data_IF_951860757218
#
_entry.id   IF_951860757218
#
_cell.length_a   1.000
_cell.length_b   1.000
_cell.length_c   1.000
_cell.angle_alpha   90.00
_cell.angle_beta   90.00
_cell.angle_gamma   90.00
#
_symmetry.space_group_name_H-M   'P 1'
#
loop_
_entity.id
_entity.type
_entity.pdbx_description
1 polymer ?
#
# COMPACT_ATOMS: atom_id res chain seq x y z
N UNK A 1 32.79 45.19 36.61
CA UNK A 1 31.30 45.54 35.34
C UNK A 1 31.61 43.89 34.80
N UNK A 2 30.88 43.18 34.85
CA UNK A 2 30.19 41.78 34.19
C UNK A 2 29.33 42.30 33.34
N UNK A 3 29.55 41.92 31.83
CA UNK A 3 28.72 41.16 30.67
C UNK A 3 29.15 41.87 29.02
N UNK A 4 28.91 40.91 27.76
CA UNK A 4 28.30 39.41 28.32
C UNK A 4 28.98 38.95 27.17
N UNK A 5 29.09 37.16 27.42
CA UNK A 5 29.45 36.20 26.32
C UNK A 5 28.84 36.08 24.83
N UNK A 6 30.28 35.86 23.81
CA UNK A 6 29.35 35.27 22.57
C UNK A 6 28.38 34.17 22.83
N UNK A 7 27.02 34.35 21.95
CA UNK A 7 26.48 33.54 21.54
C UNK A 7 26.72 33.05 20.39
N UNK A 8 27.63 31.90 20.22
CA UNK A 8 28.41 31.03 19.33
C UNK A 8 26.78 30.56 18.65
N UNK A 9 26.38 30.34 17.53
CA UNK A 9 25.24 29.70 16.99
C UNK A 9 25.64 28.48 16.71
N UNK A 10 25.33 27.38 17.22
CA UNK A 10 25.83 26.29 17.24
C UNK A 10 24.81 25.16 15.93
N UNK A 11 24.94 25.41 14.88
CA UNK A 11 24.62 24.73 13.53
C UNK A 11 23.20 23.56 14.22
N UNK A 12 22.72 22.96 13.05
CA UNK A 12 21.39 22.08 13.10
C UNK A 12 22.27 20.56 13.89
N UNK A 13 22.34 20.59 15.18
CA UNK A 13 22.55 18.90 15.62
C UNK A 13 22.59 17.99 15.07
N UNK A 14 23.11 16.87 14.51
CA UNK A 14 23.24 16.14 13.83
C UNK A 14 21.83 15.67 14.24
N UNK A 15 20.91 14.57 13.15
CA UNK A 15 19.77 14.06 13.69
C UNK A 15 20.08 12.87 14.76
N UNK A 16 19.52 13.45 16.05
CA UNK A 16 19.41 12.26 16.77
C UNK A 16 19.58 10.68 16.31
N UNK A 17 20.37 9.93 16.38
CA UNK A 17 20.58 8.68 16.39
C UNK A 17 19.49 7.80 17.25
N UNK A 18 18.34 7.49 15.69
CA UNK A 18 16.86 6.73 16.62
C UNK A 18 17.50 5.33 16.71
N UNK A 19 16.93 4.67 18.30
CA UNK A 19 17.09 3.83 19.00
C UNK A 19 16.85 2.26 18.11
N UNK A 20 18.29 1.75 18.10
CA UNK A 20 17.98 0.51 17.38
C UNK A 20 17.59 -0.01 18.05
N UNK A 21 16.35 -1.02 17.24
CA UNK A 21 15.31 -1.81 18.14
C UNK A 21 16.00 -3.18 17.53
N UNK A 22 15.53 -4.17 18.52
CA UNK A 22 15.93 -5.58 17.87
C UNK A 22 15.34 -5.91 16.64
N UNK A 23 14.00 -5.65 16.20
CA UNK A 23 13.32 -5.35 14.76
C UNK A 23 14.09 -5.04 13.48
N UNK A 24 15.02 -4.16 13.82
CA UNK A 24 16.83 -3.66 12.92
C UNK A 24 17.05 -5.07 11.94
N UNK A 25 17.54 -6.15 13.22
CA UNK A 25 18.26 -7.51 12.54
C UNK A 25 17.17 -8.07 11.55
N UNK A 26 15.93 -8.11 11.70
CA UNK A 26 14.85 -8.98 11.14
C UNK A 26 14.79 -8.31 9.43
N UNK A 27 15.52 -7.50 9.32
CA UNK A 27 15.33 -7.09 7.90
C UNK A 27 17.11 -6.78 6.93
N UNK A 28 17.58 -7.01 7.80
CA UNK A 28 19.08 -7.14 7.23
C UNK A 28 18.89 -8.83 6.65
N UNK A 29 17.89 -9.74 6.93
CA UNK A 29 17.74 -10.44 5.57
C UNK A 29 16.99 -10.01 4.87
N UNK A 30 17.09 -10.38 3.64
CA UNK A 30 16.38 -10.56 2.47
C UNK A 30 14.62 -10.98 2.05
N UNK A 31 15.11 -12.36 3.22
CA UNK A 31 13.77 -13.22 3.39
C UNK A 31 12.59 -12.35 3.93
N UNK A 32 12.18 -11.07 4.37
CA UNK A 32 11.51 -10.68 4.78
C UNK A 32 10.83 -9.70 3.59
N UNK A 33 11.66 -9.08 2.84
CA UNK A 33 11.42 -8.10 1.86
C UNK A 33 11.24 -9.00 0.64
N UNK A 34 11.04 -10.07 0.67
CA UNK A 34 10.51 -11.16 -0.75
C UNK A 34 8.94 -11.39 -0.95
N UNK A 35 8.90 -11.97 0.41
CA UNK A 35 6.56 -11.73 0.73
C UNK A 35 6.66 -10.96 0.90
N UNK A 36 7.29 -9.62 1.17
CA UNK A 36 6.09 -8.22 1.16
C UNK A 36 6.28 -7.68 -0.12
N UNK A 37 7.22 -8.24 -0.97
CA UNK A 37 7.17 -7.56 -2.76
C UNK A 37 6.26 -8.63 -3.38
N UNK A 38 5.99 -9.39 -3.01
CA UNK A 38 4.83 -10.87 -3.33
C UNK A 38 3.60 -10.26 -3.28
N UNK A 39 3.51 -10.04 -1.87
CA UNK A 39 2.22 -9.48 -1.54
C UNK A 39 1.51 -8.44 -1.83
N UNK A 40 2.70 -7.41 -2.00
CA UNK A 40 1.62 -6.44 -2.86
C UNK A 40 1.66 -6.23 -4.29
N UNK A 41 2.47 -7.17 -4.91
CA UNK A 41 2.15 -8.15 -6.49
C UNK A 41 0.81 -8.64 -6.66
N UNK A 42 0.24 -9.08 -5.68
CA UNK A 42 -1.02 -10.07 -5.49
C UNK A 42 -1.92 -8.63 -4.89
N UNK A 43 -2.08 -7.41 -4.87
CA UNK A 43 -2.66 -6.58 -4.65
C UNK A 43 -3.90 -6.12 -5.61
N UNK A 44 -3.26 -6.45 -6.68
CA UNK A 44 -4.00 -5.77 -8.24
C UNK A 44 -5.10 -6.88 -8.49
N UNK A 45 -5.48 -8.38 -7.78
CA UNK A 45 -6.18 -9.04 -8.43
C UNK A 45 -7.64 -9.39 -7.02
N UNK A 46 -8.54 -8.81 -7.58
CA UNK A 46 -9.23 -8.59 -6.44
C UNK A 46 -10.54 -8.75 -7.48
N UNK A 47 -11.11 -10.00 -8.60
CA UNK A 47 -12.16 -10.60 -9.00
C UNK A 47 -12.84 -11.17 -8.17
N UNK A 48 -12.51 -11.98 -7.70
CA UNK A 48 -13.62 -13.10 -6.32
C UNK A 48 -12.91 -12.67 -4.84
N UNK A 49 -14.19 -12.92 -4.01
CA UNK A 49 -13.31 -12.93 -2.40
C UNK A 49 -13.74 -14.09 -2.06
N UNK A 50 -12.56 -14.59 -0.88
CA UNK A 50 -11.52 -13.60 -0.67
C UNK A 50 -10.45 -13.08 -1.97
N UNK A 51 -9.87 -12.38 -1.61
CA UNK A 51 -8.83 -11.59 -2.88
C UNK A 51 -7.82 -12.98 -2.30
N UNK A 52 -6.82 -12.90 -3.36
CA UNK A 52 -5.29 -13.67 -3.32
C UNK A 52 -4.37 -12.93 -2.16
N UNK A 53 -4.41 -11.53 -2.37
CA UNK A 53 -4.15 -10.81 -1.20
C UNK A 53 -4.50 -10.94 0.37
N UNK A 54 -5.43 -11.04 0.44
CA UNK A 54 -6.37 -11.16 1.24
C UNK A 54 -5.78 -12.67 2.63
N UNK A 55 -6.08 -13.27 1.54
CA UNK A 55 -5.66 -14.92 2.43
C UNK A 55 -3.85 -14.89 2.49
N UNK A 56 -2.77 -14.05 1.46
CA UNK A 56 -1.70 -14.26 1.49
C UNK A 56 -1.05 -13.28 2.62
N UNK A 57 -2.10 -11.71 2.71
CA UNK A 57 -1.57 -11.18 3.72
C UNK A 57 -1.24 -11.50 5.56
N UNK A 58 -2.34 -12.32 5.65
CA UNK A 58 -2.17 -13.36 6.95
C UNK A 58 -0.87 -13.80 7.28
N UNK A 59 -0.53 -14.43 6.28
CA UNK A 59 0.66 -15.82 6.09
C UNK A 59 1.73 -14.59 6.35
N UNK A 60 1.81 -13.16 5.90
CA UNK A 60 3.14 -12.49 5.37
C UNK A 60 3.24 -11.74 7.35
N UNK A 61 1.80 -11.22 7.77
CA UNK A 61 1.79 -10.71 9.12
C UNK A 61 2.28 -11.58 10.00
N UNK A 62 2.05 -13.05 9.71
CA UNK A 62 2.12 -13.61 11.11
C UNK A 62 3.43 -13.82 10.47
N UNK A 63 4.42 -14.31 9.93
CA UNK A 63 5.79 -14.37 9.49
C UNK A 63 6.75 -13.03 9.76
N UNK A 64 6.73 -12.05 9.71
CA UNK A 64 6.84 -10.70 10.39
C UNK A 64 6.71 -10.68 12.29
N UNK A 65 5.44 -11.21 12.51
CA UNK A 65 5.33 -11.32 14.46
C UNK A 65 6.15 -12.44 14.49
N UNK A 66 6.05 -13.47 13.74
CA UNK A 66 7.13 -14.51 14.70
C UNK A 66 8.80 -14.20 14.49
N UNK A 67 9.01 -13.16 13.90
CA UNK A 67 10.16 -12.47 13.69
C UNK A 67 10.33 -11.46 15.10
N UNK A 68 9.46 -11.16 15.57
CA UNK A 68 9.57 -10.88 16.85
C UNK A 68 9.44 -8.89 16.44
N UNK A 69 8.34 -8.79 16.07
CA UNK A 69 7.25 -7.11 16.07
C UNK A 69 7.90 -6.18 17.31
N UNK A 70 8.78 -5.17 17.51
CA UNK A 70 8.53 -4.49 18.36
C UNK A 70 7.86 -3.33 17.92
N UNK A 71 7.06 -2.93 18.89
CA UNK A 71 5.63 -1.61 18.65
C UNK A 71 6.99 -0.37 19.15
N UNK A 72 6.96 0.71 17.96
CA UNK A 72 7.56 1.82 18.19
C UNK A 72 6.70 2.60 18.39
N UNK A 73 7.62 3.62 19.54
CA UNK A 73 6.32 4.59 20.09
C UNK A 73 5.64 5.84 18.50
N UNK A 74 6.44 5.95 18.20
CA UNK A 74 6.01 6.31 16.61
C UNK A 74 4.61 5.73 16.22
N UNK A 75 4.44 4.80 16.40
CA UNK A 75 2.86 4.28 15.93
C UNK A 75 2.02 4.51 16.82
N UNK A 76 2.13 4.96 17.80
CA UNK A 76 1.09 4.89 18.94
C UNK A 76 0.00 5.96 18.67
N UNK A 77 -0.31 6.95 18.19
CA UNK A 77 -0.86 7.72 17.25
C UNK A 77 -1.96 7.12 16.56
N UNK A 78 -1.40 6.18 15.90
CA UNK A 78 -2.37 5.30 14.88
C UNK A 78 -3.61 4.08 15.82
N UNK A 79 -2.55 3.64 16.46
CA UNK A 79 -3.23 2.99 17.64
C UNK A 79 -4.22 3.31 18.10
N UNK A 80 -3.78 4.57 18.54
CA UNK A 80 -5.03 5.57 19.61
C UNK A 80 -6.18 5.42 18.60
N UNK A 81 -6.03 6.52 17.70
CA UNK A 81 -7.27 6.54 16.34
C UNK A 81 -7.72 5.44 16.24
N UNK A 82 -7.01 4.17 15.75
CA UNK A 82 -7.92 2.87 15.60
C UNK A 82 -8.39 2.63 16.42
N UNK A 83 -8.16 2.40 17.56
CA UNK A 83 -9.13 1.68 19.31
C UNK A 83 -10.06 2.53 19.24
N UNK A 84 -9.77 4.13 19.09
CA UNK A 84 -11.15 5.11 19.25
C UNK A 84 -12.04 4.83 18.08
N UNK A 85 -11.55 3.81 17.12
CA UNK A 85 -12.76 4.08 15.76
C UNK A 85 -13.34 2.26 16.03
N UNK A 86 -12.78 1.71 16.60
CA UNK A 86 -13.44 0.18 16.74
C UNK A 86 -14.03 0.35 18.25
N UNK A 87 -13.77 1.17 19.22
CA UNK A 87 -14.41 1.35 20.36
C UNK A 87 -15.92 2.13 19.67
N UNK A 88 -15.82 2.79 18.83
CA UNK A 88 -17.23 3.41 18.08
C UNK A 88 -17.84 2.47 16.82
N UNK A 89 -17.32 1.85 16.74
CA UNK A 89 -17.75 0.07 15.85
C UNK A 89 -18.48 -0.33 17.00
N UNK A 90 -18.00 -0.84 17.88
CA UNK A 90 -18.64 -1.86 18.84
C UNK A 90 -20.18 -0.90 19.41
N UNK A 91 -19.79 0.64 19.81
CA UNK A 91 -21.11 1.27 20.10
C UNK A 91 -21.54 1.05 19.15
N UNK A 92 -22.05 1.61 17.84
CA UNK A 92 -22.54 1.49 16.40
C UNK A 92 -23.33 -0.11 16.59
N UNK A 93 -22.66 -1.21 16.09
CA UNK A 93 -23.20 -2.29 16.39
C UNK A 93 -24.10 -2.74 17.77
N UNK A 94 -24.39 -2.05 18.43
CA UNK A 94 -24.84 -2.11 19.78
C UNK A 94 -26.49 -1.58 19.06
N UNK A 95 -26.62 -0.62 18.38
CA UNK A 95 -27.72 -0.20 17.59
C UNK A 95 -28.26 -0.52 16.25
N UNK A 96 -27.16 -1.96 15.45
CA UNK A 96 -27.81 -2.23 14.01
C UNK A 96 -29.07 -3.45 14.32
N UNK A 97 -30.13 -3.13 14.06
CA UNK A 97 -30.88 -3.93 13.56
C UNK A 97 -31.24 -5.07 12.94
N UNK A 98 -30.36 -5.25 11.50
CA UNK A 98 -29.92 -6.11 11.01
C UNK A 98 -28.60 -7.12 11.39
N UNK A 99 -28.78 -7.98 11.81
CA UNK A 99 -27.67 -9.14 11.77
C UNK A 99 -26.34 -9.38 10.91
N UNK A 100 -27.26 -9.84 9.66
CA UNK A 100 -27.06 -10.65 8.73
C UNK A 100 -25.67 -9.49 7.59
N UNK A 101 -25.37 -8.60 7.88
CA UNK A 101 -24.15 -7.60 7.40
C UNK A 101 -23.49 -7.20 8.00
N UNK A 102 -23.57 -7.46 9.67
CA UNK A 102 -22.70 -7.05 10.45
C UNK A 102 -22.00 -7.54 10.88
N UNK A 103 -21.97 -8.64 10.67
CA UNK A 103 -20.32 -9.50 11.16
C UNK A 103 -19.47 -9.64 9.89
N UNK A 104 -19.93 -9.33 9.06
CA UNK A 104 -19.03 -9.54 7.60
C UNK A 104 -18.42 -7.87 7.37
N UNK A 105 -18.92 -6.88 8.03
CA UNK A 105 -18.64 -5.52 7.82
C UNK A 105 -17.33 -5.33 9.17
N UNK A 106 -17.67 -6.46 10.17
CA UNK A 106 -16.91 -6.30 11.53
C UNK A 106 -15.63 -6.97 11.52
N UNK A 107 -15.41 -8.19 10.46
CA UNK A 107 -14.26 -8.90 10.30
C UNK A 107 -13.83 -8.03 9.00
N UNK A 108 -14.02 -7.55 8.08
CA UNK A 108 -13.63 -6.78 7.14
C UNK A 108 -12.57 -5.70 7.92
N UNK A 109 -13.32 -4.68 8.28
CA UNK A 109 -13.31 -3.92 8.84
C UNK A 109 -11.78 -4.18 9.92
N UNK A 110 -11.46 -5.14 11.12
CA UNK A 110 -10.58 -5.56 11.49
C UNK A 110 -9.71 -6.07 10.90
N UNK A 111 -9.98 -6.82 9.94
CA UNK A 111 -8.66 -7.29 9.01
C UNK A 111 -8.14 -6.02 8.26
N UNK A 112 -8.74 -5.46 8.01
CA UNK A 112 -7.89 -3.47 7.69
C UNK A 112 -7.48 -3.01 8.81
N UNK A 113 -8.10 -2.61 10.19
CA UNK A 113 -7.38 -2.38 11.23
C UNK A 113 -5.72 -2.89 11.60
N UNK A 114 -5.81 -4.39 10.93
CA UNK A 114 -4.29 -5.37 11.14
C UNK A 114 -3.90 -4.85 10.11
N UNK A 115 -3.82 -4.46 8.82
CA UNK A 115 -3.41 -4.46 7.91
C UNK A 115 -2.66 -2.91 8.35
N UNK A 116 -3.05 -2.36 8.55
CA UNK A 116 -2.99 -0.50 8.89
C UNK A 116 -2.04 -0.99 9.81
N UNK A 117 -1.86 -1.18 10.88
CA UNK A 117 -0.82 -1.50 11.92
C UNK A 117 0.31 -2.55 11.12
N UNK A 118 -0.07 -3.57 10.47
CA UNK A 118 1.32 -3.98 9.82
C UNK A 118 1.61 -3.27 8.79
N UNK A 119 1.50 -2.73 8.24
CA UNK A 119 2.21 -1.68 7.40
C UNK A 119 2.79 -0.58 8.04
N UNK A 120 2.24 0.28 8.95
CA UNK A 120 2.99 1.02 9.63
C UNK A 120 4.01 0.41 10.66
N UNK A 121 4.01 -0.70 11.12
CA UNK A 121 4.99 -1.16 11.71
C UNK A 121 6.34 -1.87 10.56
N UNK A 122 5.76 -2.39 9.52
CA UNK A 122 6.87 -2.77 8.21
C UNK A 122 7.70 -1.25 7.65
N UNK A 123 6.53 0.02 7.88
CA UNK A 123 7.74 1.19 7.32
C UNK A 123 8.56 1.65 8.57
N UNK A 124 7.96 1.65 9.48
CA UNK A 124 8.63 2.21 10.95
C UNK A 124 10.56 1.69 11.10
N UNK A 125 10.30 0.33 10.77
CA UNK A 125 11.41 -0.52 10.87
C UNK A 125 12.88 0.06 9.71
N UNK A 126 12.39 0.40 8.85
CA UNK A 126 13.30 1.47 7.58
C UNK A 126 12.36 1.59 6.25
N UNK A 127 11.80 3.03 6.80
CA UNK A 127 11.00 3.54 6.03
C UNK A 127 11.49 3.58 4.42
N UNK A 128 12.72 3.85 4.52
CA UNK A 128 13.56 3.73 3.03
C UNK A 128 13.19 2.73 2.18
N UNK A 129 14.22 1.84 2.37
CA UNK A 129 13.62 0.44 1.81
C UNK A 129 12.76 -0.66 2.40
N UNK A 130 11.77 -0.16 3.27
CA UNK A 130 10.33 -0.73 3.06
C UNK A 130 9.35 -0.28 2.04
N UNK A 131 9.60 1.22 2.09
CA UNK A 131 8.64 2.02 0.91
C UNK A 131 8.95 1.39 -0.50
N UNK A 132 10.07 1.38 -0.69
CA UNK A 132 10.75 1.09 -2.10
C UNK A 132 10.28 -0.36 -2.60
N UNK A 133 10.12 -1.20 -1.67
CA UNK A 133 9.84 -2.76 -1.66
C UNK A 133 8.07 -3.11 -1.94
N UNK A 134 7.89 -2.35 -0.87
CA UNK A 134 6.28 -1.81 -1.03
C UNK A 134 5.81 -1.27 -2.91
N UNK A 135 6.33 -0.55 -2.93
CA UNK A 135 6.17 0.39 -4.16
C UNK A 135 6.32 -0.56 -5.58
N UNK A 136 7.37 -1.37 -5.51
CA UNK A 136 7.78 -2.34 -6.48
C UNK A 136 6.98 -2.95 -6.88
N UNK A 137 6.62 -3.74 -5.71
CA UNK A 137 5.64 -5.49 -5.87
C UNK A 137 3.91 -3.99 -6.43
N UNK A 138 4.00 -3.23 -5.53
CA UNK A 138 2.43 -2.40 -6.46
C UNK A 138 2.74 -1.69 -7.88
N UNK A 139 3.66 -1.09 -8.14
CA UNK A 139 3.99 -1.29 -9.90
C UNK A 139 3.72 -2.72 -10.81
N UNK A 140 4.33 -3.87 -9.99
CA UNK A 140 4.35 -4.77 -10.60
C UNK A 140 2.45 -5.38 -10.44
N UNK A 141 1.95 -5.01 -9.56
CA UNK A 141 0.37 -5.26 -9.65
C UNK A 141 -0.45 -4.49 -10.75
N UNK A 142 0.13 -3.23 -10.45
CA UNK A 142 -0.42 -1.92 -11.42
C UNK A 142 -0.68 -2.39 -12.69
N UNK A 143 0.42 -3.07 -13.09
CA UNK A 143 0.97 -3.31 -14.40
C UNK A 143 0.37 -4.40 -15.05
N UNK A 144 0.17 -5.39 -14.15
CA UNK A 144 -0.18 -6.63 -14.93
C UNK A 144 -1.84 -6.14 -14.32
N UNK A 145 -2.59 -5.72 -13.97
CA UNK A 145 -4.05 -4.96 -13.59
C UNK A 145 -4.24 -4.01 -15.22
N UNK A 146 -2.83 -3.44 -15.37
CA UNK A 146 -3.33 -1.99 -16.52
C UNK A 146 -3.22 -2.96 -18.17
N UNK A 147 -2.10 -4.08 -17.95
CA UNK A 147 -2.44 -4.93 -19.14
C UNK A 147 -3.68 -5.46 -19.29
N UNK A 148 -3.96 -6.16 -18.43
CA UNK A 148 -5.44 -7.15 -18.40
C UNK A 148 -6.67 -6.05 -18.75
N UNK A 149 -6.74 -4.87 -18.12
CA UNK A 149 -7.16 -3.67 -18.67
C UNK A 149 -7.46 -2.98 -20.29
N UNK A 150 -6.94 -3.15 -20.44
CA UNK A 150 -6.07 -2.49 -21.86
C UNK A 150 -6.71 -4.24 -22.95
N UNK A 151 -6.16 -4.69 -22.53
CA UNK A 151 -6.38 -5.79 -23.34
C UNK A 151 -7.74 -5.98 -23.49
N UNK A 152 -8.55 -6.07 -22.28
CA UNK A 152 -10.24 -6.54 -22.14
C UNK A 152 -10.48 -5.45 -23.07
N UNK A 153 -10.24 -4.06 -22.69
CA UNK A 153 -11.06 -2.78 -23.38
C UNK A 153 -10.98 -2.98 -24.95
N UNK A 154 -9.76 -3.74 -25.93
CA UNK A 154 -9.52 -3.74 -27.50
C UNK A 154 -10.21 -5.36 -27.61
N UNK A 155 -10.22 -6.07 -27.01
CA UNK A 155 -11.12 -7.22 -27.06
C UNK A 155 -9.87 -8.36 -27.86
N UNK A 156 -8.54 -8.09 -26.90
CA UNK A 156 -7.37 -8.42 -27.68
C UNK A 156 -6.97 -9.77 -27.13
N UNK A 157 -7.87 -10.06 -25.70
CA UNK A 157 -7.63 -11.47 -24.89
C UNK A 157 -8.87 -12.42 -25.02
N UNK A 158 -8.58 -13.37 -24.49
CA UNK A 158 -10.23 -14.07 -24.49
C UNK A 158 -11.32 -13.63 -23.47
N UNK A 159 -12.13 -13.83 -22.90
CA UNK A 159 -12.88 -13.75 -22.09
C UNK A 159 -12.90 -11.97 -22.08
N UNK A 160 -12.64 -10.83 -22.88
CA UNK A 160 -12.80 -9.43 -22.94
C UNK A 160 -13.77 -9.16 -21.99
N UNK A 161 -14.86 -9.51 -22.01
CA UNK A 161 -15.92 -8.85 -21.35
C UNK A 161 -15.77 -8.63 -19.95
N UNK A 162 -15.23 -10.14 -19.35
CA UNK A 162 -14.97 -10.08 -17.82
C UNK A 162 -13.70 -9.02 -16.98
N UNK A 163 -13.32 -8.38 -17.99
CA UNK A 163 -12.19 -6.88 -18.03
C UNK A 163 -12.74 -5.98 -17.71
N UNK A 164 -14.21 -6.01 -18.14
CA UNK A 164 -15.19 -4.72 -18.79
C UNK A 164 -16.19 -4.64 -17.64
N UNK A 165 -16.81 -3.65 -17.75
CA UNK A 165 -17.93 -3.19 -16.99
C UNK A 165 -18.55 -1.83 -17.61
N UNK A 166 -19.79 -2.67 -18.19
CA UNK A 166 -20.73 -1.53 -18.41
C UNK A 166 -19.54 -0.28 -20.10
N UNK A 167 -18.96 -1.40 -20.32
CA UNK A 167 -17.99 -0.77 -21.60
C UNK A 167 -16.69 0.13 -20.67
N UNK A 168 -16.35 0.26 -19.40
CA UNK A 168 -15.59 0.56 -19.18
C UNK A 168 -14.62 -0.33 -18.46
N UNK A 169 -13.44 -0.19 -19.22
CA UNK A 169 -12.14 -0.98 -18.00
C UNK A 169 -11.94 -1.12 -16.86
N UNK A 170 -11.91 -2.30 -16.14
CA UNK A 170 -12.22 -2.50 -14.76
C UNK A 170 -10.53 -3.65 -14.55
N UNK A 171 -10.14 -4.30 -15.59
CA UNK A 171 -9.33 -5.14 -15.53
C UNK A 171 -9.28 -6.46 -14.85
N UNK A 172 -8.66 -6.62 -13.65
CA UNK A 172 -8.85 -7.10 -12.53
C UNK A 172 -9.37 -7.53 -11.24
N UNK A 173 -10.40 -6.34 -11.01
CA UNK A 173 -10.81 -5.89 -10.63
C UNK A 173 -12.62 -5.86 -10.66
N UNK A 174 -13.48 -5.42 -9.53
CA UNK A 174 -14.96 -5.51 -9.62
C UNK A 174 -15.31 -4.44 -10.58
N UNK A 175 -15.31 -3.37 -10.17
CA UNK A 175 -15.31 -2.22 -10.73
C UNK A 175 -14.42 -0.79 -10.97
N UNK A 176 -14.47 -0.21 -12.08
CA UNK A 176 -13.68 0.44 -12.82
C UNK A 176 -13.14 1.71 -11.48
N UNK A 177 -13.95 2.28 -10.91
CA UNK A 177 -13.87 2.91 -9.89
C UNK A 177 -13.09 2.66 -8.36
N UNK A 178 -12.69 1.68 -8.48
CA UNK A 178 -12.05 0.56 -7.80
C UNK A 178 -10.01 0.86 -8.21
N UNK A 179 -10.57 0.28 -9.09
CA UNK A 179 -9.17 0.12 -10.60
C UNK A 179 -8.63 1.55 -10.91
N UNK A 180 -9.80 2.29 -10.68
CA UNK A 180 -8.53 3.63 -11.04
C UNK A 180 -7.96 4.61 -10.03
N UNK A 181 -7.92 4.51 -8.74
CA UNK A 181 -7.69 4.87 -7.88
C UNK A 181 -6.52 3.93 -7.28
N UNK A 182 -6.40 2.59 -7.58
CA UNK A 182 -5.38 1.56 -7.54
C UNK A 182 -4.18 2.02 -7.86
N UNK A 183 -4.40 2.73 -9.34
CA UNK A 183 -3.20 2.53 -9.97
C UNK A 183 -2.24 3.92 -9.92
N UNK A 184 -3.21 5.19 -9.07
CA UNK A 184 -2.96 6.29 -9.03
C UNK A 184 -1.45 6.22 -8.24
N UNK A 185 -1.53 5.12 -6.89
CA UNK A 185 0.34 5.40 -5.76
C UNK A 185 1.24 4.89 -7.19
N UNK A 186 1.22 3.98 -7.64
CA UNK A 186 2.30 3.08 -8.26
C UNK A 186 2.77 4.05 -10.27
N UNK A 187 1.28 4.79 -10.65
CA UNK A 187 1.96 6.20 -11.66
C UNK A 187 2.47 6.98 -10.49
N UNK A 188 2.19 7.94 -9.69
CA UNK A 188 3.12 8.84 -9.09
C UNK A 188 4.51 8.35 -8.30
N UNK A 189 4.62 7.12 -8.15
CA UNK A 189 5.90 6.61 -7.69
C UNK A 189 6.47 6.62 -8.93
N UNK A 190 6.15 6.29 -10.32
CA UNK A 190 6.98 6.16 -11.42
C UNK A 190 7.14 7.43 -11.41
N UNK A 191 6.51 8.04 -11.69
CA UNK A 191 6.46 9.40 -12.25
C UNK A 191 7.68 10.02 -11.38
N UNK A 192 7.43 10.49 -10.06
CA UNK A 192 8.40 10.79 -9.12
C UNK A 192 10.41 9.86 -9.47
N UNK A 193 10.03 8.82 -9.90
CA UNK A 193 11.24 8.34 -9.86
C UNK A 193 11.89 8.66 -11.43
N UNK A 194 10.78 9.02 -12.32
CA UNK A 194 11.66 9.91 -13.40
C UNK A 194 12.13 10.90 -13.50
N UNK A 195 11.28 11.72 -12.58
CA UNK A 195 11.21 13.16 -12.29
C UNK A 195 13.04 13.34 -11.75
N UNK A 196 13.00 12.66 -10.89
CA UNK A 196 14.72 12.61 -9.89
C UNK A 196 15.83 12.04 -10.84
N UNK A 197 15.35 11.44 -11.59
CA UNK A 197 16.47 10.95 -11.98
C UNK A 197 17.52 11.82 -12.92
N UNK A 198 18.60 11.75 -13.36
CA UNK A 198 19.77 12.27 -13.76
C UNK A 198 19.80 11.72 -15.16
N UNK A 199 19.65 10.71 -15.76
CA UNK A 199 19.21 9.80 -16.93
C UNK A 199 18.06 10.03 -17.24
N UNK A 200 18.29 10.96 -18.37
CA UNK A 200 17.26 11.74 -19.74
C UNK A 200 15.97 10.10 -19.90
N UNK A 201 16.79 8.89 -20.06
CA UNK A 201 15.58 8.29 -20.64
C UNK A 201 15.91 6.41 -19.58
N UNK A 202 14.88 7.02 -18.87
CA UNK A 202 14.19 5.29 -18.25
C UNK A 202 13.47 5.10 -18.53
N UNK A 203 13.27 4.70 -20.73
CA UNK A 203 13.04 4.12 -21.05
C UNK A 203 11.80 2.88 -20.64
N UNK A 204 12.19 2.07 -19.70
CA UNK A 204 11.19 1.10 -19.27
C UNK A 204 10.39 1.64 -17.92
N UNK A 205 10.96 2.49 -17.75
CA UNK A 205 9.84 3.13 -16.67
C UNK A 205 9.12 4.02 -17.04
N UNK A 206 9.01 4.81 -18.52
CA UNK A 206 8.53 5.81 -19.07
C UNK A 206 7.39 4.75 -19.79
N UNK A 207 7.73 3.50 -20.19
CA UNK A 207 6.81 2.67 -20.89
C UNK A 207 5.69 2.12 -20.19
N UNK A 208 6.02 1.54 -18.45
CA UNK A 208 5.26 0.92 -17.69
C UNK A 208 4.03 2.32 -17.24
N UNK A 209 5.08 3.62 -17.16
CA UNK A 209 4.04 4.70 -16.74
C UNK A 209 2.61 5.27 -18.13
N UNK A 210 3.10 5.08 -19.28
CA UNK A 210 2.20 5.09 -20.29
C UNK A 210 1.38 3.87 -20.11
N UNK A 211 2.00 2.99 -20.28
CA UNK A 211 0.75 1.52 -19.32
C UNK A 211 -0.53 2.02 -18.73
N UNK A 212 -0.16 2.09 -17.08
CA UNK A 212 -0.78 2.63 -16.06
C UNK A 212 -1.81 3.82 -16.56
N UNK A 213 -1.41 4.85 -17.02
CA UNK A 213 -1.51 6.17 -17.32
C UNK A 213 -2.82 5.62 -18.60
N UNK A 214 -2.66 5.06 -19.60
CA UNK A 214 -3.82 4.62 -20.57
C UNK A 214 -4.66 4.05 -19.98
N UNK A 215 -4.63 3.01 -18.83
CA UNK A 215 -5.29 2.07 -18.66
C UNK A 215 -6.63 2.94 -17.42
N UNK A 216 -5.72 3.76 -16.40
CA UNK A 216 -6.46 4.67 -16.08
C UNK A 216 -7.50 5.60 -16.85
N UNK A 217 -7.44 6.24 -18.17
CA UNK A 217 -7.77 6.59 -18.84
C UNK A 217 -9.17 5.59 -19.25
N UNK A 218 -8.89 4.52 -19.88
CA UNK A 218 -9.92 3.22 -20.40
C UNK A 218 -10.62 3.06 -19.11
N UNK A 219 -10.77 3.14 -17.85
CA UNK A 219 -11.94 2.88 -16.58
C UNK A 219 -12.84 4.30 -16.73
N UNK A 220 -12.60 5.47 -16.93
CA UNK A 220 -13.16 6.48 -17.21
C UNK A 220 -13.72 6.82 -15.35
N UNK A 221 -13.02 5.95 -14.52
CA UNK A 221 -13.16 6.51 -13.20
C UNK A 221 -13.49 7.63 -12.48
N UNK A 222 -14.60 8.05 -12.26
CA UNK A 222 -14.76 9.27 -11.19
C UNK A 222 -13.56 9.64 -10.14
N UNK A 223 -13.43 8.17 -9.03
CA UNK A 223 -11.80 8.33 -9.01
C UNK A 223 -10.83 8.96 -8.87
N UNK A 224 -10.19 8.90 -9.89
CA UNK A 224 -9.14 8.65 -10.70
C UNK A 224 -9.00 9.90 -11.53
#
# INVERSE_FOLDING_TARGET
MAGPVAAGWTGPTSPAARPRYGSDRLLEKPLYYVPLALLMATSGFVMFEPAPYDVFSIGVMLLFLIGGMILTPGIAPLLTLLMMFFASGFVAATQTVSTDGSYFYIVVTTFLGLNAVFFAFVVAMNPVRAFNVIMAGYVVAGLFTAIAAIGGYFGAIPFSDSFLLYGRAKGTFQDPNVMGPFLIPPTLFLLSRIIRSRVMFRLPELGVLLVLVAAIFLSFSRGA
#
